data_IF_592307103945
#
_entry.id   IF_592307103945
#
_cell.length_a   1.000
_cell.length_b   1.000
_cell.length_c   1.000
_cell.angle_alpha   90.00
_cell.angle_beta   90.00
_cell.angle_gamma   90.00
#
_symmetry.space_group_name_H-M   'P 1'
#
loop_
_entity.id
_entity.type
_entity.pdbx_description
1 polymer ?
#
# COMPACT_ATOMS: atom_id res chain seq x y z
N UNK A 1 -9.32 47.20 -10.46
CA UNK A 1 -9.94 46.55 -9.93
C UNK A 1 -9.06 45.40 -9.25
N UNK A 2 -9.25 45.46 -7.76
CA UNK A 2 -8.40 44.91 -6.94
C UNK A 2 -8.54 43.22 -7.52
N UNK A 3 -7.52 42.10 -7.91
CA UNK A 3 -7.48 40.75 -7.95
C UNK A 3 -8.25 40.21 -6.46
N UNK A 4 -9.57 39.64 -6.71
CA UNK A 4 -9.84 39.07 -5.05
C UNK A 4 -8.68 38.01 -5.18
N UNK A 5 -8.39 37.90 -3.37
CA UNK A 5 -7.66 37.04 -3.13
C UNK A 5 -8.25 36.18 -2.48
N UNK A 6 -7.56 35.03 -2.85
CA UNK A 6 -8.35 33.70 -2.75
C UNK A 6 -7.56 33.43 -1.41
N UNK A 7 -8.70 32.77 -0.20
CA UNK A 7 -8.13 32.51 1.54
C UNK A 7 -7.90 31.14 1.54
N UNK A 8 -6.61 30.72 1.63
CA UNK A 8 -6.60 29.35 2.81
C UNK A 8 -6.24 29.93 4.33
N UNK A 9 -6.46 28.40 5.01
CA UNK A 9 -6.02 28.25 6.27
C UNK A 9 -4.49 28.15 6.69
N UNK A 10 -3.86 29.66 6.95
CA UNK A 10 -2.03 29.41 7.29
C UNK A 10 -2.30 28.34 8.55
N UNK A 11 -2.44 28.24 9.25
CA UNK A 11 -2.29 26.83 10.55
C UNK A 11 -2.29 25.51 9.28
N UNK A 12 -3.06 25.15 8.46
CA UNK A 12 -3.62 24.15 7.73
C UNK A 12 -2.42 23.84 6.99
N UNK A 13 -1.41 24.38 6.14
CA UNK A 13 -0.74 24.95 5.53
C UNK A 13 0.44 24.08 5.63
N UNK A 14 0.87 25.18 7.27
CA UNK A 14 1.89 25.12 7.60
C UNK A 14 1.51 23.44 8.49
N UNK A 15 0.63 22.53 8.72
CA UNK A 15 0.84 21.68 9.44
C UNK A 15 0.84 20.77 8.38
N UNK A 16 0.76 20.75 7.19
CA UNK A 16 0.44 19.51 5.72
C UNK A 16 2.22 19.76 4.91
N UNK A 17 2.53 20.90 5.33
CA UNK A 17 3.55 20.90 4.71
C UNK A 17 4.69 20.48 5.59
N UNK A 18 4.53 20.50 6.82
CA UNK A 18 5.71 19.71 7.82
C UNK A 18 5.41 18.51 7.86
N UNK A 19 3.94 17.79 7.72
CA UNK A 19 4.17 16.01 8.05
C UNK A 19 4.25 16.13 6.60
N UNK A 20 3.95 16.47 5.43
CA UNK A 20 4.94 16.26 3.88
C UNK A 20 6.06 16.03 4.11
N UNK A 21 6.98 16.58 5.40
CA UNK A 21 8.29 16.92 5.06
C UNK A 21 8.83 17.86 4.10
N UNK A 22 8.06 18.81 3.91
CA UNK A 22 8.61 19.94 2.85
C UNK A 22 9.09 21.07 2.99
N UNK A 23 10.15 21.13 2.80
CA UNK A 23 10.79 22.54 2.86
C UNK A 23 9.86 23.53 2.49
N UNK A 24 9.94 25.19 3.03
CA UNK A 24 8.89 26.08 2.11
C UNK A 24 9.69 26.56 1.04
N UNK A 25 10.35 26.02 0.96
CA UNK A 25 11.49 26.44 -1.00
C UNK A 25 10.87 25.38 -1.88
N UNK A 26 10.75 24.09 -1.10
CA UNK A 26 10.80 22.95 -1.71
C UNK A 26 9.10 22.99 -2.78
N UNK A 27 8.65 23.10 -1.33
CA UNK A 27 6.95 23.24 -1.91
C UNK A 27 6.74 23.96 -2.78
N UNK A 28 7.27 25.28 -2.83
CA UNK A 28 6.93 26.45 -3.68
C UNK A 28 7.39 26.20 -5.02
N UNK A 29 8.63 25.72 -4.99
CA UNK A 29 9.46 25.76 -6.45
C UNK A 29 8.51 24.53 -7.11
N UNK A 30 8.13 23.07 -6.87
CA UNK A 30 7.07 22.40 -7.14
C UNK A 30 5.74 22.44 -7.80
N UNK A 31 5.32 23.80 -6.90
CA UNK A 31 3.90 24.54 -6.94
C UNK A 31 4.32 25.40 -8.35
N UNK A 32 5.35 26.14 -8.22
CA UNK A 32 5.73 26.94 -9.91
C UNK A 32 5.79 25.95 -10.97
N UNK A 33 6.22 25.02 -10.75
CA UNK A 33 6.52 23.77 -11.90
C UNK A 33 5.30 23.48 -11.71
N UNK A 34 4.21 23.04 -11.62
CA UNK A 34 3.07 22.69 -11.77
C UNK A 34 2.57 23.81 -12.67
N UNK A 35 2.83 24.96 -12.36
CA UNK A 35 2.56 26.21 -12.77
C UNK A 35 2.67 26.59 -14.26
N UNK A 36 3.84 25.96 -14.96
CA UNK A 36 4.28 25.93 -16.04
C UNK A 36 5.50 27.52 -15.71
N UNK A 37 5.61 27.95 -14.32
CA UNK A 37 6.62 29.43 -14.24
C UNK A 37 8.00 28.54 -13.92
N UNK A 38 8.84 29.08 -14.80
CA UNK A 38 10.02 28.37 -14.47
C UNK A 38 10.59 29.56 -13.16
N UNK A 39 11.74 29.09 -12.56
CA UNK A 39 11.78 29.24 -11.06
C UNK A 39 12.92 30.01 -11.34
N UNK A 40 12.62 31.34 -12.54
CA UNK A 40 13.28 32.38 -12.58
C UNK A 40 13.80 33.14 -11.57
N UNK A 41 12.94 33.23 -10.23
CA UNK A 41 12.80 33.85 -9.31
C UNK A 41 13.93 33.03 -7.88
N UNK A 42 14.61 33.94 -7.70
CA UNK A 42 15.86 33.36 -6.94
C UNK A 42 15.15 32.56 -5.57
N UNK A 43 15.85 31.90 -5.00
CA UNK A 43 15.42 30.57 -3.95
C UNK A 43 14.88 31.79 -2.75
N UNK A 44 15.39 33.40 -2.42
CA UNK A 44 15.39 33.68 -1.43
C UNK A 44 13.34 34.27 -1.91
N UNK A 45 13.50 35.00 -3.44
CA UNK A 45 12.23 35.25 -3.21
C UNK A 45 10.86 34.05 -3.38
N UNK A 46 11.13 32.84 -4.19
CA UNK A 46 10.35 31.82 -3.64
C UNK A 46 9.82 31.25 -2.04
N UNK A 47 10.68 31.51 -1.14
CA UNK A 47 10.45 31.64 0.03
C UNK A 47 9.84 32.73 1.12
N UNK A 48 10.29 33.68 -0.03
CA UNK A 48 9.41 34.97 0.77
C UNK A 48 8.22 35.21 0.25
N UNK A 49 7.69 34.73 -1.05
CA UNK A 49 6.43 34.77 -1.44
C UNK A 49 5.52 33.80 -0.24
N UNK A 50 6.08 32.44 -0.59
CA UNK A 50 5.77 31.66 0.74
C UNK A 50 5.39 31.36 1.86
N UNK A 51 6.53 32.64 2.19
CA UNK A 51 6.39 32.88 4.17
C UNK A 51 4.82 33.99 4.36
N UNK A 52 4.74 34.81 3.37
CA UNK A 52 3.71 35.69 3.35
C UNK A 52 1.95 35.26 3.12
N UNK A 53 2.39 33.67 2.13
CA UNK A 53 1.34 33.15 2.19
C UNK A 53 0.87 31.70 3.48
N UNK A 54 1.98 31.49 4.14
CA UNK A 54 1.67 30.81 5.68
C UNK A 54 1.59 31.47 6.54
N UNK A 55 1.79 32.95 6.12
CA UNK A 55 1.30 33.54 7.49
C UNK A 55 0.13 34.54 7.06
N UNK A 56 -0.05 34.59 5.93
CA UNK A 56 -1.61 35.56 5.71
C UNK A 56 -2.62 35.08 5.37
N UNK A 57 -2.32 33.81 4.47
CA UNK A 57 -3.57 32.69 4.30
C UNK A 57 -3.72 32.77 2.73
N UNK A 58 -3.64 34.34 2.58
CA UNK A 58 -3.69 35.20 0.56
C UNK A 58 -3.09 34.29 -0.71
N UNK A 59 -3.77 34.13 -1.57
CA UNK A 59 -3.33 33.66 -2.69
C UNK A 59 -3.44 33.53 -3.66
N UNK A 60 -3.31 33.18 -4.68
CA UNK A 60 -4.15 32.83 -6.31
C UNK A 60 -4.91 31.64 -5.97
N UNK A 61 -6.38 31.86 -6.51
CA UNK A 61 -6.69 30.40 -6.93
C UNK A 61 -5.78 29.27 -7.70
N UNK A 62 -5.67 29.90 -8.59
CA UNK A 62 -4.00 28.45 -9.21
C UNK A 62 -3.08 28.67 -8.42
N UNK A 63 -2.43 29.04 -7.35
CA UNK A 63 -1.11 28.70 -6.76
C UNK A 63 -2.19 27.93 -5.43
N UNK A 64 -2.94 28.53 -5.47
CA UNK A 64 -4.51 27.15 -3.84
C UNK A 64 -4.10 25.89 -4.97
N UNK A 65 -4.83 25.60 -6.07
CA UNK A 65 -4.85 24.38 -6.83
C UNK A 65 -3.23 23.83 -6.87
N UNK A 66 -2.19 24.67 -7.18
CA UNK A 66 -0.89 23.89 -7.43
C UNK A 66 -0.44 23.16 -5.82
N UNK A 67 -0.51 24.30 -4.91
CA UNK A 67 0.10 23.57 -3.87
C UNK A 67 -1.09 22.26 -3.06
N UNK A 68 -2.18 22.68 -3.32
CA UNK A 68 -3.16 21.46 -2.59
C UNK A 68 -2.56 19.92 -3.60
N UNK A 69 -1.98 20.40 -4.97
CA UNK A 69 -1.85 19.24 -5.61
C UNK A 69 -0.55 18.55 -5.38
N UNK A 70 0.54 19.33 -4.56
CA UNK A 70 1.91 19.19 -3.99
C UNK A 70 1.90 17.90 -2.87
N UNK A 71 0.91 18.74 -2.00
CA UNK A 71 0.68 18.20 -0.37
C UNK A 71 -0.33 17.43 -0.22
N UNK A 72 -0.57 16.90 -2.06
CA UNK A 72 -1.48 15.71 -2.09
C UNK A 72 -3.24 15.80 -1.30
N UNK A 73 -3.33 16.78 -1.23
CA UNK A 73 -4.74 17.30 -0.77
C UNK A 73 -5.81 17.95 -1.71
N UNK A 74 -7.23 18.50 -1.43
CA UNK A 74 -7.89 19.14 -1.91
C UNK A 74 -7.99 21.20 -1.41
N UNK A 75 -8.14 21.36 -2.42
CA UNK A 75 -8.23 23.04 -1.85
C UNK A 75 -9.28 23.56 -0.78
N UNK A 76 -10.30 22.75 -0.37
CA UNK A 76 -10.80 22.95 0.11
C UNK A 76 -10.31 22.32 1.59
N UNK A 77 -9.79 21.37 1.47
CA UNK A 77 -9.00 21.04 2.88
C UNK A 77 -8.15 22.26 3.55
N UNK A 78 -7.04 22.70 2.08
CA UNK A 78 -6.71 23.91 2.82
C UNK A 78 -7.18 24.97 2.96
N UNK A 79 -8.48 25.09 2.79
CA UNK A 79 -9.01 26.25 3.61
C UNK A 79 -9.59 25.60 5.01
N UNK A 80 -9.09 24.78 5.50
CA UNK A 80 -10.08 24.53 6.82
C UNK A 80 -11.41 23.59 6.97
N UNK A 81 -11.73 23.31 5.83
CA UNK A 81 -12.90 22.39 5.50
C UNK A 81 -12.66 20.60 5.09
N UNK A 82 -11.90 19.87 6.26
CA UNK A 82 -11.46 18.31 6.02
C UNK A 82 -12.42 17.48 6.45
N UNK A 83 -11.96 16.72 6.24
CA UNK A 83 -12.89 15.36 6.54
C UNK A 83 -12.56 15.19 7.88
N UNK A 84 -13.69 15.48 8.77
CA UNK A 84 -13.42 14.92 10.31
C UNK A 84 -13.14 13.69 10.75
N UNK A 85 -12.09 13.28 11.30
CA UNK A 85 -11.25 12.47 11.98
C UNK A 85 -12.32 11.85 12.78
N UNK A 86 -12.14 10.34 12.69
CA UNK A 86 -12.87 9.61 13.41
C UNK A 86 -12.60 9.56 14.86
N UNK A 87 -11.51 9.09 15.26
CA UNK A 87 -10.79 9.25 16.66
C UNK A 87 -11.29 10.42 17.51
N UNK A 88 -11.34 11.93 17.14
CA UNK A 88 -12.12 12.89 17.64
C UNK A 88 -13.86 12.47 17.86
N UNK A 89 -13.83 11.72 16.96
CA UNK A 89 -15.84 11.59 17.35
C UNK A 89 -16.05 10.47 18.31
N UNK A 90 -14.78 9.34 18.04
CA UNK A 90 -14.79 8.18 19.30
C UNK A 90 -14.28 8.55 20.37
N UNK A 91 -13.50 9.37 20.79
CA UNK A 91 -13.34 10.29 21.88
C UNK A 91 -14.78 10.93 23.02
N UNK A 92 -15.16 11.93 22.05
CA UNK A 92 -16.47 12.80 22.20
C UNK A 92 -17.20 11.50 22.98
N UNK A 93 -17.49 10.85 21.96
CA UNK A 93 -18.91 9.57 22.59
C UNK A 93 -17.98 8.57 23.62
N UNK A 94 -17.05 8.27 23.70
CA UNK A 94 -16.72 7.71 25.06
C UNK A 94 -16.43 8.45 26.22
N UNK A 95 -16.30 9.67 26.30
CA UNK A 95 -16.40 10.20 26.82
C UNK A 95 -17.71 10.81 27.37
N UNK A 96 -19.13 11.25 26.45
CA UNK A 96 -20.25 11.19 27.11
C UNK A 96 -20.78 10.06 27.20
N UNK A 97 -20.68 8.81 26.46
CA UNK A 97 -20.86 7.71 27.41
C UNK A 97 -20.48 7.40 28.77
N UNK A 98 -19.55 7.68 29.48
CA UNK A 98 -18.82 7.09 30.58
C UNK A 98 -19.57 8.41 31.74
N UNK A 99 -19.66 9.69 31.07
CA UNK A 99 -20.37 11.03 31.92
C UNK A 99 -21.73 10.23 31.88
N UNK A 100 -22.35 10.08 31.02
CA UNK A 100 -24.00 9.35 31.76
C UNK A 100 -23.81 8.24 32.19
N UNK A 101 -22.99 7.32 32.32
CA UNK A 101 -22.87 6.39 32.93
C UNK A 101 -22.57 6.85 34.56
N UNK A 102 -21.44 7.43 34.95
CA UNK A 102 -21.60 7.90 36.22
C UNK A 102 -22.35 8.99 36.84
N UNK A 103 -23.22 9.76 35.98
CA UNK A 103 -24.75 10.07 36.62
C UNK A 103 -25.54 9.14 37.07
N UNK A 104 -25.42 8.32 36.50
CA UNK A 104 -26.88 7.34 36.69
C UNK A 104 -27.84 7.37 36.11
N UNK A 105 -28.41 8.69 35.20
CA UNK A 105 -29.58 9.00 34.89
C UNK A 105 -29.94 8.22 33.27
N UNK A 106 -29.17 7.44 33.17
CA UNK A 106 -29.53 7.00 31.54
C UNK A 106 -29.61 5.73 31.76
N UNK A 107 -31.20 5.26 31.69
CA UNK A 107 -31.13 3.86 31.89
C UNK A 107 -30.54 2.85 30.27
N UNK A 108 -31.87 3.99 29.53
CA UNK A 108 -31.54 2.77 28.39
C UNK A 108 -30.00 2.97 28.10
N UNK A 109 -29.33 3.66 28.01
CA UNK A 109 -27.28 3.42 28.24
C UNK A 109 -26.82 1.86 28.95
N UNK A 110 -27.57 2.05 30.43
CA UNK A 110 -27.51 1.26 31.35
C UNK A 110 -27.59 -0.25 30.68
N UNK A 111 -28.89 -0.68 30.29
CA UNK A 111 -29.95 -1.82 29.32
C UNK A 111 -28.88 -2.17 28.38
N UNK A 112 -29.11 -1.18 27.27
CA UNK A 112 -28.00 -1.76 26.02
C UNK A 112 -26.54 -2.50 26.71
N UNK A 113 -25.80 -1.63 26.91
CA UNK A 113 -24.39 -2.09 27.95
C UNK A 113 -24.65 -2.96 28.37
N UNK A 114 -25.37 -3.65 29.59
CA UNK A 114 -25.69 -4.70 29.73
C UNK A 114 -25.97 -5.55 29.28
N UNK A 115 -26.54 -5.64 28.28
CA UNK A 115 -27.14 -6.44 27.06
C UNK A 115 -26.14 -7.04 25.98
N UNK A 116 -25.60 -6.10 26.08
CA UNK A 116 -24.05 -5.69 24.61
C UNK A 116 -22.82 -7.06 25.72
N UNK A 117 -22.42 -6.69 26.58
CA UNK A 117 -21.91 -7.78 27.54
C UNK A 117 -22.21 -8.67 28.13
N UNK A 118 -23.31 -9.32 28.24
CA UNK A 118 -23.93 -10.26 28.09
C UNK A 118 -24.15 -11.34 26.66
N UNK A 119 -23.65 -11.03 25.76
CA UNK A 119 -23.92 -11.10 24.31
C UNK A 119 -22.40 -11.66 24.15
N UNK A 120 -21.36 -11.01 24.56
CA UNK A 120 -19.99 -10.67 24.18
C UNK A 120 -19.29 -12.03 25.33
N UNK A 121 -20.05 -12.11 26.43
CA UNK A 121 -19.46 -12.97 27.43
C UNK A 121 -19.66 -14.56 26.85
N UNK A 122 -20.67 -14.75 26.21
CA UNK A 122 -21.21 -15.90 25.44
C UNK A 122 -19.66 -16.97 24.45
N UNK A 123 -18.60 -15.19 24.08
CA UNK A 123 -18.29 -15.63 22.44
C UNK A 123 -16.52 -15.36 22.91
N UNK A 124 -16.14 -14.35 24.18
CA UNK A 124 -14.61 -14.58 24.66
C UNK A 124 -14.80 -13.84 26.10
N UNK A 125 -13.54 -14.77 27.13
CA UNK A 125 -13.53 -15.17 27.96
C UNK A 125 -12.45 -13.79 28.88
N UNK A 126 -12.04 -12.71 27.95
CA UNK A 126 -11.44 -11.66 29.05
C UNK A 126 -12.01 -9.94 28.79
N UNK A 127 -12.16 -9.08 29.88
CA UNK A 127 -13.36 -8.13 29.75
C UNK A 127 -12.58 -7.01 29.89
N UNK A 128 -11.23 -6.75 29.49
CA UNK A 128 -10.99 -5.15 30.00
C UNK A 128 -11.00 -4.20 28.82
N UNK A 129 -12.16 -4.09 27.88
CA UNK A 129 -12.26 -3.36 26.77
C UNK A 129 -13.69 -2.84 26.54
N UNK A 130 -14.49 -2.51 27.56
CA UNK A 130 -15.93 -3.00 27.14
C UNK A 130 -16.30 -1.51 26.65
N UNK A 131 -16.16 -0.40 27.22
CA UNK A 131 -16.78 0.78 26.97
C UNK A 131 -16.42 1.66 25.57
N UNK A 132 -14.87 1.53 25.24
CA UNK A 132 -14.56 1.87 24.15
C UNK A 132 -15.26 0.85 22.85
N UNK A 133 -15.39 -0.14 22.77
CA UNK A 133 -15.31 -1.28 21.88
C UNK A 133 -17.30 -1.31 21.54
N UNK A 134 -17.93 -0.63 22.84
CA UNK A 134 -19.61 -0.21 22.63
C UNK A 134 -19.71 0.90 22.34
N UNK A 135 -18.52 1.86 22.38
CA UNK A 135 -18.44 2.82 21.94
C UNK A 135 -18.36 3.18 20.10
N UNK A 136 -17.32 2.01 19.63
CA UNK A 136 -17.38 2.03 19.00
C UNK A 136 -18.62 1.29 18.12
N UNK A 137 -19.21 0.51 18.30
CA UNK A 137 -20.24 -0.19 17.43
C UNK A 137 -21.62 0.87 17.71
N UNK A 138 -21.74 1.81 18.69
CA UNK A 138 -22.76 2.41 18.60
C UNK A 138 -22.42 3.68 17.40
N UNK A 139 -21.03 4.11 17.23
CA UNK A 139 -20.66 4.87 16.29
C UNK A 139 -20.69 4.11 14.93
N UNK A 140 -20.47 2.69 14.67
CA UNK A 140 -20.97 2.13 13.24
C UNK A 140 -22.22 2.37 13.24
N UNK A 141 -23.27 2.10 14.28
CA UNK A 141 -24.77 2.04 14.23
C UNK A 141 -25.67 3.60 13.18
N UNK A 142 -24.39 4.65 14.29
CA UNK A 142 -24.94 5.76 13.83
C UNK A 142 -24.37 6.33 12.20
N UNK A 143 -23.34 5.96 11.89
CA UNK A 143 -22.44 5.82 10.47
C UNK A 143 -23.52 5.21 9.70
N UNK A 144 -24.00 4.00 9.73
CA UNK A 144 -24.86 3.85 9.07
C UNK A 144 -26.78 3.84 9.20
N UNK A 145 -27.10 4.23 9.97
CA UNK A 145 -28.38 5.42 10.29
C UNK A 145 -28.14 6.63 9.51
N UNK A 146 -27.40 7.09 9.49
CA UNK A 146 -26.84 8.85 8.94
C UNK A 146 -26.99 8.94 6.81
N UNK A 147 -26.45 7.53 6.49
CA UNK A 147 -26.05 7.13 4.94
C UNK A 147 -27.93 6.85 4.57
N UNK A 148 -28.61 6.15 5.35
CA UNK A 148 -29.73 5.24 5.21
C UNK A 148 -31.10 6.12 5.25
N UNK A 149 -30.92 6.68 6.15
CA UNK A 149 -31.69 8.22 6.48
C UNK A 149 -32.88 7.58 7.73
N UNK A 150 -32.58 6.53 8.42
CA UNK A 150 -33.21 5.99 9.53
C UNK A 150 -33.05 6.97 10.76
N UNK A 151 -34.44 7.75 10.72
CA UNK A 151 -35.08 8.32 11.68
C UNK A 151 -34.71 7.70 13.09
N UNK A 152 -35.75 6.60 13.22
CA UNK A 152 -35.93 6.10 14.31
C UNK A 152 -34.83 5.18 15.12
N UNK A 153 -33.80 4.78 13.85
CA UNK A 153 -32.40 4.46 14.99
C UNK A 153 -31.88 5.70 15.69
N UNK A 154 -32.00 6.77 14.71
CA UNK A 154 -30.97 7.65 15.31
C UNK A 154 -31.54 8.26 16.64
N UNK A 155 -33.08 8.07 16.74
CA UNK A 155 -33.80 8.21 17.47
C UNK A 155 -33.01 7.85 19.03
N UNK A 156 -33.24 6.67 18.78
CA UNK A 156 -33.09 5.30 19.67
C UNK A 156 -31.15 5.38 19.85
N UNK A 157 -30.72 5.70 19.18
CA UNK A 157 -28.64 5.93 19.54
C UNK A 157 -28.67 7.21 20.15
N UNK A 158 -29.52 8.19 19.98
CA UNK A 158 -29.57 9.41 20.56
C UNK A 158 -29.99 9.10 22.04
N UNK A 159 -31.07 8.04 22.71
CA UNK A 159 -31.37 7.89 23.63
C UNK A 159 -30.39 7.59 24.35
N UNK A 160 -30.05 6.65 23.56
CA UNK A 160 -28.52 5.69 24.37
C UNK A 160 -27.56 6.88 24.79
N UNK A 161 -26.87 7.56 23.37
CA UNK A 161 -25.63 8.62 23.85
C UNK A 161 -25.85 9.60 24.75
N UNK A 162 -27.23 9.98 25.06
CA UNK A 162 -27.18 10.95 25.57
C UNK A 162 -27.45 12.16 24.64
N UNK A 163 -26.55 12.17 23.55
CA UNK A 163 -26.58 13.20 22.50
C UNK A 163 -27.61 14.15 22.00
N UNK A 164 -27.61 15.42 21.83
CA UNK A 164 -28.94 16.13 21.28
C UNK A 164 -28.82 15.94 19.37
N UNK A 165 -29.76 16.19 18.96
CA UNK A 165 -30.09 16.23 17.39
C UNK A 165 -28.76 16.42 16.63
N UNK A 166 -28.10 17.66 16.95
CA UNK A 166 -27.09 18.02 16.05
C UNK A 166 -25.68 17.29 16.32
N UNK A 167 -25.54 16.99 17.68
CA UNK A 167 -24.31 15.94 18.07
C UNK A 167 -24.85 14.58 16.83
N UNK A 168 -25.86 14.23 17.24
CA UNK A 168 -25.67 12.72 16.44
C UNK A 168 -25.89 12.79 14.83
N UNK A 169 -26.13 13.86 14.81
CA UNK A 169 -25.96 14.12 13.15
C UNK A 169 -24.38 14.52 12.24
N UNK A 170 -23.71 14.69 13.71
CA UNK A 170 -21.90 14.83 12.89
C UNK A 170 -21.62 13.53 12.00
N UNK A 171 -20.79 13.71 11.62
CA UNK A 171 -20.50 12.35 10.67
C UNK A 171 -19.34 11.67 11.96
N UNK A 172 -19.59 10.53 11.52
CA UNK A 172 -19.26 9.60 12.54
C UNK A 172 -17.44 9.00 12.22
N UNK A 173 -17.76 8.62 10.57
CA UNK A 173 -16.65 8.32 9.83
C UNK A 173 -15.59 6.79 10.85
N UNK A 174 -16.25 6.48 11.29
CA UNK A 174 -15.57 5.00 11.94
C UNK A 174 -14.58 4.22 10.86
N UNK A 175 -15.51 4.02 9.69
CA UNK A 175 -15.41 2.95 8.52
C UNK A 175 -15.51 4.52 7.33
N UNK A 176 -16.52 4.77 7.29
CA UNK A 176 -17.04 5.48 6.70
C UNK A 176 -17.64 5.39 4.90
N UNK A 177 -18.35 6.11 4.03
CA UNK A 177 -18.63 5.44 3.07
C UNK A 177 -17.64 5.79 1.84
N UNK A 178 -17.48 4.93 1.49
CA UNK A 178 -16.98 5.31 -0.42
C UNK A 178 -17.64 4.95 -1.39
N UNK A 179 -17.78 6.48 -2.60
CA UNK A 179 -18.22 5.85 -3.57
C UNK A 179 -17.29 5.25 -4.82
N UNK A 180 -17.74 4.12 -5.35
CA UNK A 180 -16.78 3.42 -6.32
C UNK A 180 -16.93 3.40 -7.92
N UNK A 181 -16.58 3.68 -8.49
CA UNK A 181 -16.62 3.17 -10.34
C UNK A 181 -15.94 1.82 -10.60
N UNK A 182 -16.47 0.90 -10.99
CA UNK A 182 -15.60 -0.44 -11.93
C UNK A 182 -15.96 0.02 -12.67
N UNK A 183 -14.57 -0.19 -13.63
CA UNK A 183 -14.72 -0.93 -15.31
C UNK A 183 -13.84 -2.01 -15.31
N UNK A 184 -14.37 -2.89 -15.88
CA UNK A 184 -13.94 -3.96 -16.18
C UNK A 184 -14.08 -4.56 -18.04
N UNK A 185 -13.00 -4.73 -18.79
CA UNK A 185 -13.43 -4.96 -20.03
C UNK A 185 -14.10 -4.24 -21.33
N UNK A 186 -15.26 -3.82 -20.45
CA UNK A 186 -16.42 -2.73 -20.82
C UNK A 186 -17.74 -3.28 -20.23
N UNK A 187 -17.58 -3.08 -18.95
CA UNK A 187 -18.97 -3.37 -18.28
C UNK A 187 -18.60 -2.47 -17.22
N UNK A 188 -19.58 -1.25 -17.11
CA UNK A 188 -19.02 -0.11 -15.83
C UNK A 188 -20.28 -0.54 -14.56
N UNK A 189 -19.88 -0.13 -13.48
CA UNK A 189 -20.68 -0.37 -12.07
C UNK A 189 -20.34 0.34 -11.12
N UNK A 190 -20.76 1.31 -10.38
CA UNK A 190 -21.52 2.54 -9.64
C UNK A 190 -21.76 1.59 -8.41
N UNK A 191 -21.01 1.93 -6.95
CA UNK A 191 -21.72 1.15 -5.97
C UNK A 191 -21.14 2.22 -4.54
N UNK A 192 -22.01 2.29 -3.89
CA UNK A 192 -21.42 3.04 -2.22
C UNK A 192 -21.05 1.37 -1.77
N UNK A 193 -19.55 1.95 -0.80
CA UNK A 193 -19.48 0.57 0.05
C UNK A 193 -19.06 1.16 1.48
N UNK A 194 -18.55 0.35 2.12
CA UNK A 194 -18.34 1.07 3.61
C UNK A 194 -17.09 0.53 4.25
N UNK A 195 -16.15 1.60 4.39
CA UNK A 195 -14.91 1.35 4.31
C UNK A 195 -13.72 1.05 3.43
N UNK A 196 -12.50 1.14 3.56
CA UNK A 196 -11.51 0.63 2.46
C UNK A 196 -11.31 -0.92 2.58
N UNK A 197 -11.92 -2.18 3.22
CA UNK A 197 -11.80 -3.53 3.42
C UNK A 197 -12.62 -3.94 1.79
N UNK A 198 -13.26 -3.50 2.02
CA UNK A 198 -14.36 -3.80 0.44
C UNK A 198 -13.70 -3.32 -0.59
N UNK A 199 -13.15 -1.92 -0.63
CA UNK A 199 -12.58 -1.51 -2.00
C UNK A 199 -10.93 -2.86 -1.84
N UNK A 200 -10.35 -2.92 -1.23
CA UNK A 200 -9.08 -3.61 -1.51
C UNK A 200 -9.49 -5.25 -1.54
N UNK A 201 -11.09 -5.79 -1.42
CA UNK A 201 -11.48 -6.81 -1.57
C UNK A 201 -12.03 -7.16 -3.45
N UNK A 202 -12.24 -5.57 -3.42
CA UNK A 202 -12.84 -5.42 -4.82
C UNK A 202 -11.51 -5.55 -6.17
N UNK A 203 -10.74 -4.80 -5.68
CA UNK A 203 -9.58 -4.65 -6.48
C UNK A 203 -8.86 -6.03 -6.86
N UNK A 204 -9.18 -6.75 -5.67
CA UNK A 204 -8.52 -8.05 -6.08
C UNK A 204 -9.43 -8.65 -6.62
N UNK A 205 -10.40 -8.98 -6.37
CA UNK A 205 -11.54 -9.10 -7.72
C UNK A 205 -11.12 -9.02 -8.96
N UNK A 206 -10.99 -7.61 -9.08
CA UNK A 206 -10.95 -7.09 -10.90
C UNK A 206 -9.46 -7.76 -11.22
N UNK A 207 -8.57 -7.53 -10.35
CA UNK A 207 -7.20 -7.98 -10.71
C UNK A 207 -7.02 -9.85 -10.99
N UNK A 208 -8.10 -10.56 -10.27
CA UNK A 208 -8.28 -11.85 -10.26
C UNK A 208 -8.64 -12.13 -12.03
N UNK A 209 -9.86 -11.45 -12.00
CA UNK A 209 -10.77 -11.55 -13.23
C UNK A 209 -9.88 -11.25 -14.42
N UNK A 210 -9.25 -9.72 -14.77
CA UNK A 210 -8.25 -9.31 -15.37
C UNK A 210 -7.28 -11.05 -15.81
N UNK A 211 -6.11 -11.29 -14.51
CA UNK A 211 -5.76 -12.28 -14.55
C UNK A 211 -5.77 -13.58 -15.26
N UNK A 212 -7.61 -13.88 -15.35
CA UNK A 212 -7.76 -15.36 -15.97
C UNK A 212 -7.95 -14.75 -17.39
N UNK A 213 -8.11 -13.82 -17.49
CA UNK A 213 -7.79 -13.61 -19.21
C UNK A 213 -6.71 -13.06 -20.12
N UNK A 214 -5.70 -12.82 -18.55
CA UNK A 214 -4.17 -12.78 -19.63
C UNK A 214 -3.48 -13.42 -19.15
N UNK A 215 -1.92 -13.93 -20.29
CA UNK A 215 -0.88 -14.64 -19.18
C UNK A 215 -0.33 -13.61 -19.53
N UNK A 216 -0.30 -12.45 -19.57
CA UNK A 216 0.76 -11.44 -20.29
C UNK A 216 1.26 -10.63 -18.51
N UNK A 217 2.10 -9.88 -18.81
CA UNK A 217 2.44 -8.72 -17.76
C UNK A 217 1.81 -8.40 -17.18
N UNK A 218 1.34 -7.76 -16.04
CA UNK A 218 0.66 -6.81 -15.73
C UNK A 218 1.05 -5.22 -15.14
N UNK A 219 0.28 -4.36 -15.55
CA UNK A 219 0.31 -2.70 -15.32
C UNK A 219 -0.27 -2.22 -14.58
N UNK A 220 -0.21 -1.99 -13.20
CA UNK A 220 -1.03 -1.35 -12.35
C UNK A 220 -0.44 0.87 -12.18
N UNK A 221 -1.52 1.13 -12.42
CA UNK A 221 -0.95 2.50 -11.99
C UNK A 221 -2.12 3.00 -10.96
N UNK A 222 -1.34 4.00 -9.87
CA UNK A 222 -2.45 4.66 -8.43
C UNK A 222 -2.04 5.88 -9.02
N UNK A 223 -3.14 6.79 -8.64
CA UNK A 223 -3.32 7.97 -8.83
C UNK A 223 -4.31 8.50 -8.21
N UNK A 224 -3.83 9.49 -7.02
CA UNK A 224 -4.48 9.86 -5.88
C UNK A 224 -4.88 11.98 -6.80
N UNK A 225 -6.00 12.02 -7.05
CA UNK A 225 -6.74 13.31 -7.71
C UNK A 225 -7.54 13.86 -7.05
N UNK A 226 -7.20 14.36 -5.42
CA UNK A 226 -8.35 14.05 -4.50
C UNK A 226 -9.58 15.29 -5.01
N UNK A 227 -10.50 14.49 -4.98
CA UNK A 227 -10.88 13.43 -3.74
C UNK A 227 -10.97 12.23 -4.61
N UNK A 228 -10.79 11.99 -5.78
CA UNK A 228 -10.68 10.99 -6.37
C UNK A 228 -9.52 10.23 -6.44
N UNK A 229 -9.39 9.06 -6.35
CA UNK A 229 -8.55 7.85 -6.38
C UNK A 229 -8.71 6.71 -7.68
N UNK A 230 -7.52 6.67 -8.14
CA UNK A 230 -7.40 6.44 -9.21
C UNK A 230 -6.87 4.81 -9.13
N UNK A 231 -7.29 3.80 -9.34
CA UNK A 231 -6.68 2.35 -9.33
C UNK A 231 -6.66 1.66 -10.72
N UNK A 232 -5.87 1.67 -11.60
CA UNK A 232 -6.06 1.32 -12.91
C UNK A 232 -5.16 0.05 -13.58
N UNK A 233 -6.04 -0.70 -14.04
CA UNK A 233 -5.56 -2.26 -14.34
C UNK A 233 -5.21 -2.23 -15.95
N UNK A 234 -3.58 -2.12 -16.66
CA UNK A 234 -3.29 -1.83 -18.61
C UNK A 234 -2.80 -3.49 -18.49
N UNK A 235 -3.03 -4.09 -19.41
CA UNK A 235 -2.16 -4.85 -20.19
C UNK A 235 -1.56 -4.46 -21.21
N UNK A 236 0.18 -4.12 -20.54
CA UNK A 236 1.49 -3.65 -21.71
C UNK A 236 0.58 -4.37 -23.44
N UNK A 237 0.52 -5.42 -23.87
CA UNK A 237 -0.17 -5.62 -24.99
C UNK A 237 -1.34 -5.15 -25.45
N UNK A 238 -2.06 -4.89 -24.75
CA UNK A 238 -3.91 -4.20 -25.28
C UNK A 238 -4.23 -3.12 -24.19
N UNK A 239 -3.37 -1.77 -24.73
CA UNK A 239 -3.44 -0.99 -23.71
C UNK A 239 -4.72 -0.69 -24.26
N UNK A 240 -5.25 -0.32 -25.48
CA UNK A 240 -6.59 0.25 -26.00
C UNK A 240 -8.15 -0.31 -25.94
N UNK A 241 -7.78 -2.07 -25.41
CA UNK A 241 -8.76 -3.33 -25.94
C UNK A 241 -9.57 -3.13 -24.88
N UNK A 242 -9.35 -3.22 -23.38
CA UNK A 242 -10.14 -3.61 -22.05
C UNK A 242 -9.14 -3.54 -20.76
N UNK A 243 -9.36 -1.74 -20.72
CA UNK A 243 -9.09 -0.81 -19.18
C UNK A 243 -10.12 -1.39 -18.31
N UNK A 244 -9.62 -1.63 -17.07
CA UNK A 244 -10.31 -2.18 -16.01
C UNK A 244 -9.71 -1.08 -14.95
N UNK A 245 -10.33 -0.64 -14.41
CA UNK A 245 -10.06 0.42 -13.49
C UNK A 245 -10.93 0.40 -12.34
N UNK A 246 -10.52 0.55 -10.78
CA UNK A 246 -11.44 1.13 -10.10
C UNK A 246 -11.19 2.74 -9.85
N UNK A 247 -11.97 3.44 -9.87
CA UNK A 247 -12.07 5.13 -8.94
C UNK A 247 -12.76 5.13 -8.14
N UNK A 248 -12.38 5.56 -6.73
CA UNK A 248 -12.99 5.53 -5.63
C UNK A 248 -13.04 7.18 -5.08
N UNK A 249 -13.60 7.53 -4.35
CA UNK A 249 -14.00 9.18 -3.58
C UNK A 249 -14.61 8.50 -2.56
N UNK A 250 -13.86 8.87 -1.18
CA UNK A 250 -14.70 9.20 0.09
C UNK A 250 -15.85 10.14 0.48
N UNK A 251 -17.09 9.15 0.70
CA UNK A 251 -18.42 10.25 0.45
C UNK A 251 -18.70 10.21 2.32
N UNK A 252 -19.40 11.42 1.97
CA UNK A 252 -20.22 12.09 3.13
C UNK A 252 -21.67 12.01 3.14
N UNK A 253 -22.22 11.44 4.50
CA UNK A 253 -23.66 12.00 4.37
C UNK A 253 -23.83 13.36 5.14
N UNK A 254 -24.66 13.80 3.93
CA UNK A 254 -24.69 15.65 4.68
C UNK A 254 -26.50 15.83 4.45
N UNK A 255 -26.96 16.74 5.26
CA UNK A 255 -28.83 16.82 4.99
C UNK A 255 -28.68 17.33 3.34
N UNK A 256 -27.52 17.81 3.08
CA UNK A 256 -27.89 18.61 1.70
C UNK A 256 -27.95 17.24 0.21
N UNK A 257 -27.49 15.91 1.04
CA UNK A 257 -27.03 14.78 0.10
C UNK A 257 -25.84 14.26 0.33
N UNK A 258 -24.98 13.50 -0.62
CA UNK A 258 -23.81 13.19 -0.16
C UNK A 258 -23.11 13.84 -1.08
N UNK A 259 -21.79 14.44 -0.11
CA UNK A 259 -20.55 14.88 -0.87
C UNK A 259 -19.17 14.01 -0.74
N UNK A 260 -18.85 14.29 -2.17
CA UNK A 260 -17.73 13.77 -2.28
C UNK A 260 -16.77 13.98 -1.50
N UNK A 261 -15.44 13.79 -0.57
CA UNK A 261 -14.37 14.92 0.29
C UNK A 261 -13.24 14.05 -0.03
N UNK A 262 -12.15 14.61 0.77
CA UNK A 262 -11.09 14.13 0.71
C UNK A 262 -10.57 12.59 1.55
N UNK A 263 -10.12 11.68 1.28
CA UNK A 263 -9.50 10.78 2.58
C UNK A 263 -9.50 11.67 3.65
N UNK A 264 -9.07 11.06 4.90
CA UNK A 264 -8.89 12.11 6.39
C UNK A 264 -7.50 11.25 6.95
N UNK A 265 -6.69 11.58 7.62
CA UNK A 265 -5.27 10.91 7.70
C UNK A 265 -5.88 9.34 8.22
N UNK A 266 -6.33 8.73 8.80
CA UNK A 266 -6.81 7.63 8.96
C UNK A 266 -6.62 6.82 7.70
N UNK A 267 -7.73 7.24 6.52
CA UNK A 267 -8.08 6.92 5.30
C UNK A 267 -6.79 6.69 4.54
N UNK A 268 -5.77 7.88 4.47
CA UNK A 268 -4.47 7.80 3.34
C UNK A 268 -3.42 6.63 3.98
N UNK A 269 -3.72 6.36 5.83
CA UNK A 269 -3.28 5.49 6.09
C UNK A 269 -3.05 4.40 5.55
N UNK A 270 -4.76 3.89 5.51
CA UNK A 270 -5.24 2.38 5.35
C UNK A 270 -4.83 2.38 3.81
N UNK A 271 -5.00 3.67 2.64
CA UNK A 271 -4.85 3.68 1.27
C UNK A 271 -3.46 3.20 1.09
N UNK A 272 -2.54 3.63 1.80
CA UNK A 272 -1.02 3.07 1.36
C UNK A 272 -0.89 1.45 1.01
N UNK A 273 -1.85 0.86 1.63
CA UNK A 273 -1.63 -0.61 1.25
C UNK A 273 -2.34 -0.96 -0.45
N UNK A 274 -2.51 0.11 -0.71
CA UNK A 274 -2.83 -0.37 -2.32
C UNK A 274 -1.61 -0.35 -2.94
N UNK A 275 -0.55 0.33 -2.34
CA UNK A 275 1.10 0.03 -2.82
C UNK A 275 1.53 -1.32 -2.81
N UNK A 276 1.63 -2.04 -1.59
CA UNK A 276 1.50 -3.03 -1.38
C UNK A 276 0.30 -4.35 -2.20
N UNK A 277 -0.67 -3.97 -2.68
CA UNK A 277 -1.65 -4.53 -3.32
C UNK A 277 -0.72 -4.94 -4.49
N UNK A 278 -0.50 -3.36 -5.01
CA UNK A 278 -0.16 -3.43 -6.61
C UNK A 278 1.36 -4.06 -6.47
N UNK A 279 2.14 -3.93 -5.75
CA UNK A 279 3.35 -4.75 -5.72
C UNK A 279 3.37 -5.93 -5.92
N UNK A 280 2.54 -6.82 -5.30
CA UNK A 280 2.28 -8.19 -4.92
C UNK A 280 1.68 -8.84 -5.79
N UNK A 281 0.77 -7.97 -7.08
CA UNK A 281 -0.24 -8.07 -7.90
C UNK A 281 0.19 -8.24 -8.86
N UNK A 282 0.94 -7.12 -9.60
CA UNK A 282 1.30 -6.51 -10.84
C UNK A 282 2.82 -6.68 -11.36
N UNK A 283 3.15 -6.66 -12.70
CA UNK A 283 4.65 -6.60 -12.52
C UNK A 283 5.42 -5.36 -13.21
N UNK A 284 4.36 -4.63 -13.23
CA UNK A 284 4.81 -2.86 -13.33
C UNK A 284 3.94 -2.17 -12.31
N UNK A 285 4.44 -0.95 -11.78
CA UNK A 285 3.45 -0.17 -10.90
C UNK A 285 4.06 1.16 -11.10
N UNK A 286 3.01 2.15 -11.30
CA UNK A 286 3.11 3.78 -11.47
C UNK A 286 2.37 3.97 -10.13
N UNK A 287 3.24 4.51 -9.15
CA UNK A 287 2.79 5.14 -7.78
C UNK A 287 2.39 6.29 -8.41
N UNK A 288 1.44 7.61 -7.24
CA UNK A 288 1.09 9.04 -6.87
C UNK A 288 2.07 9.38 -7.82
N UNK A 289 3.62 9.33 -6.77
CA UNK A 289 4.65 9.91 -7.26
C UNK A 289 5.10 10.00 -8.93
N UNK A 290 4.50 9.06 -9.82
CA UNK A 290 4.26 9.54 -11.09
C UNK A 290 5.78 8.36 -11.47
N UNK A 291 6.15 7.87 -10.70
CA UNK A 291 7.12 6.76 -10.54
C UNK A 291 6.93 5.65 -11.34
N UNK A 292 7.80 4.84 -12.15
CA UNK A 292 7.61 3.56 -13.22
C UNK A 292 8.13 3.05 -11.95
N UNK A 293 7.92 1.51 -11.79
CA UNK A 293 8.70 0.33 -10.83
C UNK A 293 8.07 -1.17 -11.60
N UNK A 294 9.53 -1.75 -11.98
CA UNK A 294 10.77 -1.09 -12.44
C UNK A 294 10.86 0.56 -13.35
N UNK A 295 11.52 0.72 -13.35
CA UNK A 295 11.70 1.84 -14.69
C UNK A 295 12.49 1.22 -15.89
N UNK A 296 13.27 0.05 -15.62
CA UNK A 296 13.62 -0.92 -16.84
C UNK A 296 13.94 -2.03 -16.31
N UNK A 297 13.52 -2.72 -16.35
CA UNK A 297 13.27 -4.75 -16.14
C UNK A 297 14.64 -4.67 -16.73
N UNK A 298 15.58 -4.55 -17.15
CA UNK A 298 16.71 -4.90 -17.62
C UNK A 298 17.63 -5.00 -16.30
N UNK A 299 17.18 -3.69 -15.37
CA UNK A 299 18.12 -3.41 -14.24
C UNK A 299 17.59 -4.56 -12.79
N UNK A 300 16.52 -4.95 -13.28
CA UNK A 300 16.05 -6.13 -12.31
C UNK A 300 16.88 -7.15 -11.45
N UNK A 301 17.33 -7.56 -10.45
CA UNK A 301 18.14 -8.67 -9.71
C UNK A 301 17.37 -9.42 -8.88
N UNK A 302 18.18 -10.33 -8.08
CA UNK A 302 17.39 -11.07 -6.84
C UNK A 302 18.34 -10.25 -5.88
N UNK A 303 17.95 -10.06 -4.39
CA UNK A 303 18.36 -9.69 -3.53
C UNK A 303 18.24 -10.97 -2.52
N UNK A 304 19.35 -11.46 -2.27
CA UNK A 304 19.39 -13.23 -1.85
C UNK A 304 19.92 -12.98 -0.14
N UNK A 305 19.39 -12.55 0.98
CA UNK A 305 19.48 -12.47 2.70
C UNK A 305 19.39 -14.22 2.90
N UNK A 306 20.82 -14.71 3.50
CA UNK A 306 20.72 -15.81 3.83
C UNK A 306 20.62 -15.38 5.72
N UNK A 307 20.13 -16.16 6.50
CA UNK A 307 19.83 -16.18 7.57
C UNK A 307 20.24 -17.14 8.20
N UNK A 308 20.84 -17.26 9.33
CA UNK A 308 21.37 -18.08 10.28
C UNK A 308 20.87 -17.78 11.75
N UNK A 309 20.15 -18.94 12.16
CA UNK A 309 20.21 -18.85 13.87
C UNK A 309 19.34 -17.76 14.28
N UNK A 310 18.46 -16.76 12.98
CA UNK A 310 17.60 -16.21 13.12
C UNK A 310 18.21 -14.80 13.59
N UNK A 311 19.55 -14.25 13.79
CA UNK A 311 21.06 -13.40 14.41
C UNK A 311 21.88 -12.79 13.15
N UNK A 312 21.71 -13.86 12.47
CA UNK A 312 22.94 -13.72 11.36
C UNK A 312 22.41 -13.61 10.05
N UNK A 313 22.91 -12.55 9.22
CA UNK A 313 22.25 -11.92 8.10
C UNK A 313 23.65 -11.77 7.00
N UNK A 314 23.38 -12.37 5.64
CA UNK A 314 24.23 -11.64 4.83
C UNK A 314 23.43 -11.84 3.60
N UNK A 315 23.63 -10.78 2.86
CA UNK A 315 23.38 -10.50 1.39
C UNK A 315 24.04 -10.70 0.42
N UNK A 316 23.55 -11.31 -0.54
CA UNK A 316 24.17 -11.37 -1.68
C UNK A 316 22.79 -10.79 -3.06
N UNK A 317 23.57 -10.56 -4.10
CA UNK A 317 23.04 -10.09 -5.37
C UNK A 317 22.78 -10.72 -6.40
N UNK A 318 22.39 -10.88 -7.13
CA UNK A 318 22.15 -11.93 -8.55
C UNK A 318 23.13 -10.76 -9.22
N UNK A 319 23.96 -11.41 -10.69
CA UNK A 319 24.30 -9.69 -11.56
C UNK A 319 22.96 -9.69 -12.15
N UNK A 320 23.42 -8.87 -13.06
CA UNK A 320 22.65 -8.69 -13.81
C UNK A 320 22.76 -9.20 -15.65
N UNK A 321 21.46 -9.89 -15.77
CA UNK A 321 21.85 -10.31 -16.91
C UNK A 321 21.87 -9.55 -18.74
N UNK A 322 21.31 -8.73 -18.66
CA UNK A 322 21.95 -7.39 -19.99
C UNK A 322 23.02 -6.87 -20.13
N UNK A 323 24.12 -7.12 -19.74
CA UNK A 323 25.01 -6.21 -20.29
C UNK A 323 25.70 -6.20 -21.78
N UNK A 324 25.55 -7.12 -21.88
CA UNK A 324 25.83 -7.37 -23.67
C UNK A 324 25.20 -7.69 -24.62
N UNK A 325 24.45 -7.38 -25.85
CA UNK A 325 23.79 -7.31 -27.14
C UNK A 325 22.76 -7.12 -27.44
N UNK A 326 22.38 -6.73 -28.50
CA UNK A 326 21.09 -6.33 -29.41
C UNK A 326 20.25 -7.81 -29.15
N UNK A 327 19.87 -7.92 -28.49
CA UNK A 327 18.65 -9.20 -27.90
C UNK A 327 17.33 -9.07 -28.34
N UNK A 328 17.42 -8.68 -30.02
CA UNK A 328 15.90 -9.52 -30.84
C UNK A 328 15.06 -10.29 -29.90
N UNK A 329 15.26 -11.23 -29.14
CA UNK A 329 14.15 -11.63 -27.91
C UNK A 329 13.62 -11.39 -27.23
N UNK A 330 14.69 -10.10 -26.41
CA UNK A 330 13.83 -9.07 -26.05
C UNK A 330 13.07 -8.13 -25.88
N UNK A 331 13.21 -7.79 -27.22
CA UNK A 331 12.04 -6.71 -27.63
C UNK A 331 10.99 -7.29 -27.93
N UNK A 332 10.91 -8.65 -28.56
CA UNK A 332 9.75 -9.39 -29.12
C UNK A 332 9.18 -9.98 -27.95
N UNK A 333 9.96 -10.24 -26.61
CA UNK A 333 8.92 -10.50 -25.33
C UNK A 333 8.43 -9.13 -24.42
N UNK A 334 9.00 -8.03 -25.00
CA UNK A 334 8.64 -6.57 -24.96
C UNK A 334 7.59 -6.16 -25.30
N UNK A 335 7.38 -6.20 -26.67
CA UNK A 335 6.40 -6.06 -27.51
C UNK A 335 5.08 -6.87 -27.22
N UNK A 336 5.40 -8.18 -26.84
CA UNK A 336 4.31 -9.21 -26.21
C UNK A 336 3.69 -9.07 -24.89
N UNK A 337 4.32 -8.02 -24.31
CA UNK A 337 3.79 -7.28 -22.95
C UNK A 337 4.17 -8.73 -21.83
N UNK A 338 5.53 -9.37 -21.90
CA UNK A 338 6.10 -11.02 -21.15
C UNK A 338 7.64 -10.35 -20.86
N UNK A 339 8.22 -9.28 -20.83
CA UNK A 339 9.81 -9.14 -20.94
C UNK A 339 10.15 -9.24 -19.35
N UNK A 340 9.04 -8.58 -18.21
CA UNK A 340 9.45 -8.79 -16.55
C UNK A 340 9.27 -10.53 -15.89
N UNK A 341 8.38 -11.24 -17.05
CA UNK A 341 8.42 -12.77 -16.68
C UNK A 341 9.81 -13.39 -17.45
N UNK A 342 10.14 -12.87 -18.51
CA UNK A 342 11.15 -13.56 -19.40
C UNK A 342 12.51 -13.55 -18.50
N UNK A 343 12.57 -11.79 -17.85
CA UNK A 343 13.49 -11.49 -17.14
C UNK A 343 14.04 -12.13 -15.63
N UNK A 344 12.84 -12.49 -14.98
CA UNK A 344 12.80 -12.65 -14.24
C UNK A 344 13.01 -14.35 -13.91
N UNK A 345 12.38 -15.17 -15.33
CA UNK A 345 13.13 -16.82 -15.31
C UNK A 345 14.56 -16.75 -15.46
N UNK A 346 15.42 -16.10 -16.24
CA UNK A 346 16.67 -15.91 -16.46
C UNK A 346 17.60 -15.90 -15.28
N UNK A 347 16.77 -15.05 -14.39
CA UNK A 347 18.04 -14.45 -13.04
C UNK A 347 17.36 -15.51 -12.33
N UNK A 348 16.71 -16.33 -12.20
CA UNK A 348 16.34 -17.58 -11.56
C UNK A 348 17.37 -19.01 -11.84
N UNK A 349 17.53 -19.13 -13.43
CA UNK A 349 18.44 -20.01 -13.65
C UNK A 349 20.21 -19.64 -12.68
N UNK A 350 20.21 -18.02 -13.04
CA UNK A 350 21.35 -17.47 -12.60
C UNK A 350 21.56 -17.83 -11.14
N UNK A 351 20.91 -18.20 -10.42
CA UNK A 351 20.27 -17.97 -8.48
C UNK A 351 20.36 -19.51 -8.16
N UNK A 352 20.15 -20.21 -9.03
CA UNK A 352 19.84 -21.51 -8.77
C UNK A 352 21.35 -22.19 -8.53
N UNK A 353 22.21 -21.84 -9.86
CA UNK A 353 23.20 -22.13 -10.04
C UNK A 353 25.02 -21.56 -8.69
N UNK A 354 24.22 -20.22 -8.65
CA UNK A 354 25.14 -19.39 -7.82
C UNK A 354 25.01 -20.14 -6.21
N UNK A 355 23.20 -20.87 -5.69
CA UNK A 355 23.34 -21.30 -4.70
C UNK A 355 23.83 -22.41 -4.67
N UNK A 356 24.04 -23.27 -5.40
CA UNK A 356 24.38 -25.03 -5.74
C UNK A 356 25.71 -24.69 -4.82
N UNK A 357 26.99 -23.92 -5.12
CA UNK A 357 28.16 -24.04 -3.89
C UNK A 357 27.79 -24.11 -2.80
N UNK A 358 26.69 -23.34 -1.91
CA UNK A 358 26.40 -22.94 -0.47
C UNK A 358 25.59 -24.31 -0.69
N UNK A 359 24.65 -24.74 -1.09
CA UNK A 359 23.62 -25.98 -0.69
C UNK A 359 24.19 -27.24 -0.38
N UNK A 360 24.98 -27.56 -1.66
CA UNK A 360 25.35 -28.88 -1.61
C UNK A 360 26.28 -29.83 -0.78
N UNK A 361 27.06 -29.05 0.17
CA UNK A 361 27.25 -29.60 1.61
C UNK A 361 25.97 -30.69 2.36
N UNK A 362 24.60 -30.06 2.04
CA UNK A 362 23.24 -30.48 3.06
C UNK A 362 22.21 -31.30 1.80
N UNK A 363 21.88 -32.18 2.50
CA UNK A 363 21.03 -33.15 1.61
C UNK A 363 19.70 -32.43 0.70
N UNK A 364 19.84 -32.55 -0.11
CA UNK A 364 18.91 -32.60 -1.33
C UNK A 364 17.37 -32.58 0.00
N UNK A 365 16.94 -33.26 0.28
CA UNK A 365 15.71 -33.64 0.99
C UNK A 365 14.94 -32.79 2.19
N UNK A 366 16.03 -32.71 2.41
CA UNK A 366 16.24 -31.66 3.57
C UNK A 366 15.90 -29.97 3.25
N UNK A 367 15.71 -29.70 2.04
CA UNK A 367 15.39 -28.27 1.81
C UNK A 367 14.16 -27.72 1.25
N UNK A 368 13.26 -26.58 1.97
CA UNK A 368 11.95 -26.39 1.80
C UNK A 368 12.24 -25.36 0.55
N UNK A 369 11.28 -25.06 -0.36
CA UNK A 369 11.27 -23.78 -1.26
C UNK A 369 9.36 -23.49 -1.10
N UNK A 370 9.26 -22.50 -1.02
CA UNK A 370 8.13 -21.73 -0.90
C UNK A 370 7.48 -20.49 -0.79
N UNK A 371 6.82 -20.02 -1.59
CA UNK A 371 6.31 -18.56 -1.65
C UNK A 371 5.98 -17.88 -0.33
N UNK A 372 5.94 -16.65 -0.22
CA UNK A 372 5.54 -16.31 1.20
C UNK A 372 5.53 -14.92 0.63
N UNK A 373 4.90 -14.52 0.90
CA UNK A 373 4.70 -13.12 0.92
C UNK A 373 5.35 -11.74 0.15
N UNK A 374 5.81 -11.90 -1.42
CA UNK A 374 6.35 -11.43 -2.14
C UNK A 374 7.55 -11.83 -2.05
N UNK A 375 8.17 -12.97 -1.80
CA UNK A 375 9.42 -13.86 -1.53
C UNK A 375 9.34 -15.24 -1.83
N UNK A 376 10.64 -15.93 -2.23
CA UNK A 376 10.97 -17.02 -2.23
C UNK A 376 11.60 -17.55 -0.74
N UNK A 377 11.13 -18.67 -0.22
CA UNK A 377 11.88 -18.36 1.05
C UNK A 377 12.62 -19.76 0.47
N UNK A 378 13.92 -20.12 0.62
CA UNK A 378 14.40 -21.32 0.36
C UNK A 378 14.84 -21.48 2.57
N UNK A 379 14.17 -22.56 2.95
CA UNK A 379 14.33 -23.26 4.69
C UNK A 379 15.00 -24.66 4.55
N UNK A 380 16.11 -24.60 5.21
CA UNK A 380 16.59 -26.43 5.56
C UNK A 380 16.04 -26.32 7.04
N UNK A 381 15.39 -27.69 6.66
CA UNK A 381 14.20 -28.17 7.67
C UNK A 381 15.86 -29.47 8.54
N UNK A 382 16.30 -28.58 9.64
CA UNK A 382 17.57 -29.72 10.32
C UNK A 382 16.55 -30.68 11.18
N UNK A 383 15.17 -31.01 11.00
CA UNK A 383 14.71 -32.24 11.85
C UNK A 383 14.87 -33.16 10.66
N UNK A 384 15.22 -33.27 9.56
CA UNK A 384 15.20 -34.31 8.39
C UNK A 384 16.44 -34.95 8.44
N UNK A 385 17.79 -33.90 9.43
CA UNK A 385 18.82 -35.00 9.41
C UNK A 385 18.74 -35.72 10.74
N UNK A 386 19.77 -36.30 10.71
CA UNK A 386 19.86 -36.98 11.94
C UNK A 386 20.55 -36.36 12.96
N UNK A 387 20.63 -36.72 14.24
CA UNK A 387 20.71 -35.65 15.74
C UNK A 387 22.42 -35.46 15.57
N UNK A 388 23.04 -36.37 15.30
CA UNK A 388 24.76 -36.65 15.54
C UNK A 388 25.02 -35.68 13.96
N UNK A 389 24.18 -35.74 12.94
CA UNK A 389 24.71 -34.36 12.04
C UNK A 389 24.35 -33.04 12.11
N UNK A 390 22.96 -33.03 12.92
CA UNK A 390 22.75 -31.83 13.45
C UNK A 390 23.50 -31.24 14.43
N UNK A 391 24.12 -32.04 15.51
CA UNK A 391 24.75 -31.13 16.30
C UNK A 391 26.30 -30.51 15.32
N UNK A 392 26.73 -31.36 14.14
CA UNK A 392 28.17 -31.01 13.75
C UNK A 392 27.61 -29.90 12.71
N UNK A 393 26.81 -29.17 12.28
CA UNK A 393 26.15 -27.84 11.25
C UNK A 393 27.06 -26.95 11.85
N UNK A 394 26.77 -25.63 13.26
CA UNK A 394 27.30 -25.10 14.13
C UNK A 394 26.06 -24.12 13.80
N UNK A 395 24.90 -24.49 13.73
CA UNK A 395 23.46 -23.92 13.58
C UNK A 395 22.28 -25.17 13.49
N UNK A 396 21.02 -23.79 14.20
CA UNK A 396 20.24 -24.82 14.18
C UNK A 396 18.99 -24.23 13.65
N UNK A 397 19.10 -23.09 12.25
CA UNK A 397 18.54 -22.64 11.55
C UNK A 397 18.93 -21.83 10.49
N UNK A 398 18.75 -22.49 9.33
CA UNK A 398 19.11 -21.61 7.84
C UNK A 398 18.22 -21.66 6.65
N UNK A 399 18.01 -20.37 6.58
CA UNK A 399 16.59 -19.90 5.32
C UNK A 399 17.97 -18.68 4.49
N UNK A 400 17.09 -18.74 3.06
CA UNK A 400 17.21 -17.92 2.14
C UNK A 400 15.99 -17.13 1.18
N UNK A 401 16.35 -15.64 2.24
CA UNK A 401 15.18 -15.28 1.76
C UNK A 401 15.54 -14.31 0.22
N UNK A 402 14.71 -14.61 -0.91
CA UNK A 402 14.70 -13.82 -2.45
C UNK A 402 13.93 -13.02 -2.68
N UNK A 403 14.24 -11.34 -2.56
CA UNK A 403 13.36 -10.84 -3.23
C UNK A 403 13.67 -10.11 -4.49
N UNK A 404 12.99 -9.98 -5.29
CA UNK A 404 12.93 -8.87 -6.23
C UNK A 404 13.31 -7.53 -6.14
N UNK A 405 14.63 -6.95 -6.52
CA UNK A 405 15.00 -6.20 -7.10
C UNK A 405 15.53 -4.86 -7.66
N UNK A 406 15.00 -3.80 -8.24
CA UNK A 406 15.53 -3.02 -9.30
C UNK A 406 17.30 -2.51 -9.02
N UNK A 407 18.20 -2.26 -9.64
CA UNK A 407 19.10 -1.41 -9.28
C UNK A 407 19.41 -0.23 -10.31
N UNK A 408 19.14 0.88 -9.63
CA UNK A 408 19.52 2.18 -9.89
C UNK A 408 20.44 2.66 -10.84
N UNK A 409 20.88 3.98 -10.84
CA UNK A 409 21.78 4.40 -11.84
C UNK A 409 23.04 4.56 -10.69
N UNK A 410 22.39 5.25 -9.61
CA UNK A 410 23.37 5.05 -8.63
C UNK A 410 23.84 3.99 -7.82
N UNK A 411 23.85 2.55 -8.25
CA UNK A 411 24.06 1.62 -7.99
C UNK A 411 23.17 1.16 -6.28
N UNK A 412 22.26 1.75 -6.29
CA UNK A 412 21.61 1.44 -4.94
C UNK A 412 20.49 0.55 -5.76
N UNK A 413 19.53 -0.11 -4.78
CA UNK A 413 19.06 -0.91 -4.84
C UNK A 413 17.48 -0.75 -4.37
N UNK A 414 16.16 -0.97 -5.21
CA UNK A 414 14.73 -0.54 -4.58
C UNK A 414 14.15 -1.69 -4.73
N UNK A 415 12.75 -1.88 -3.99
CA UNK A 415 12.31 -3.09 -4.19
C UNK A 415 11.63 -2.73 -5.85
N UNK A 416 11.10 -4.08 -6.06
CA UNK A 416 10.77 -3.62 -7.14
C UNK A 416 8.99 -4.92 -7.15
N UNK A 417 8.13 -4.57 -7.84
CA UNK A 417 6.86 -5.41 -8.19
C UNK A 417 7.52 -6.60 -8.46
N UNK A 418 6.96 -7.83 -8.06
CA UNK A 418 6.67 -8.60 -8.39
C UNK A 418 5.13 -9.60 -7.94
N UNK A 419 4.47 -10.41 -9.00
CA UNK A 419 3.08 -10.75 -9.21
C UNK A 419 3.24 -12.25 -8.31
N UNK A 420 2.99 -12.21 -7.64
CA UNK A 420 2.50 -13.72 -6.45
C UNK A 420 2.49 -15.30 -7.60
N UNK A 421 1.47 -14.76 -9.01
CA UNK A 421 1.59 -15.93 -9.93
C UNK A 421 2.75 -16.09 -10.17
N UNK A 422 3.91 -15.15 -10.58
CA UNK A 422 5.03 -15.20 -11.32
C UNK A 422 6.22 -15.97 -10.26
N UNK A 423 5.88 -15.55 -8.78
CA UNK A 423 6.47 -15.96 -7.91
C UNK A 423 6.26 -17.18 -7.76
N UNK A 424 5.22 -17.76 -7.75
CA UNK A 424 4.94 -19.63 -7.56
C UNK A 424 5.16 -20.14 -8.78
N UNK A 425 5.27 -19.37 -10.06
CA UNK A 425 5.92 -20.25 -11.25
C UNK A 425 7.19 -20.22 -11.28
N UNK A 426 7.67 -19.11 -10.44
CA UNK A 426 9.44 -19.12 -10.26
C UNK A 426 9.86 -20.18 -9.39
N UNK A 427 9.12 -20.14 -7.99
CA UNK A 427 9.63 -21.58 -7.23
C UNK A 427 9.51 -22.58 -8.08
N UNK A 428 8.38 -23.17 -8.41
CA UNK A 428 8.26 -24.31 -9.29
C UNK A 428 9.48 -24.21 -10.33
N UNK A 429 9.90 -23.51 -10.88
CA UNK A 429 11.39 -23.28 -12.02
C UNK A 429 12.78 -23.47 -10.77
N UNK A 430 12.71 -23.00 -9.74
CA UNK A 430 13.77 -22.71 -8.83
C UNK A 430 14.27 -24.48 -8.14
N UNK A 431 13.06 -25.12 -7.82
CA UNK A 431 12.76 -26.11 -7.19
C UNK A 431 13.37 -27.25 -8.34
N UNK A 432 12.70 -27.19 -10.14
CA UNK A 432 12.98 -27.52 -11.06
C UNK A 432 14.69 -27.90 -11.51
N UNK A 433 15.11 -26.74 -11.16
CA UNK A 433 16.74 -26.27 -11.45
C UNK A 433 17.41 -27.02 -10.50
N UNK A 434 17.01 -26.67 -8.77
CA UNK A 434 17.86 -27.00 -8.05
C UNK A 434 17.91 -28.91 -8.01
N UNK A 435 17.02 -29.53 -7.79
CA UNK A 435 16.98 -30.48 -8.53
C UNK A 435 18.56 -30.96 -10.04
N UNK A 436 18.03 -30.41 -10.81
CA UNK A 436 18.65 -30.37 -11.51
C UNK A 436 20.36 -30.47 -11.47
N UNK A 437 20.33 -29.54 -11.05
CA UNK A 437 21.88 -29.00 -10.42
C UNK A 437 22.58 -30.52 -9.03
N UNK A 438 21.49 -30.91 -8.35
CA UNK A 438 22.31 -31.31 -6.93
C UNK A 438 22.38 -32.94 -8.00
N UNK A 439 21.61 -33.34 -8.65
CA UNK A 439 21.90 -34.33 -9.80
C UNK A 439 22.92 -34.88 -11.01
N UNK A 440 23.12 -33.05 -11.10
CA UNK A 440 24.85 -33.30 -11.54
C UNK A 440 25.76 -33.53 -10.98
N UNK A 441 26.30 -34.60 -11.40
CA UNK A 441 28.13 -34.93 -10.43
C UNK A 441 28.97 -34.56 -11.14
N UNK A 442 28.94 -33.21 -12.27
CA UNK A 442 29.59 -32.62 -13.10
C UNK A 442 30.38 -31.60 -12.65
N UNK A 443 31.43 -31.02 -12.87
CA UNK A 443 32.02 -29.87 -12.41
C UNK A 443 31.00 -28.86 -12.93
N UNK A 444 31.34 -27.62 -11.59
CA UNK A 444 31.26 -26.17 -12.53
C UNK A 444 31.51 -25.94 -13.89
N UNK A 445 30.76 -25.34 -14.68
CA UNK A 445 30.63 -25.07 -16.20
C UNK A 445 31.33 -23.67 -15.89
N UNK A 446 33.00 -23.76 -16.50
CA UNK A 446 33.62 -22.81 -16.96
C UNK A 446 32.90 -21.31 -17.60
N UNK A 447 31.75 -21.73 -18.18
CA UNK A 447 30.95 -20.20 -18.89
C UNK A 447 29.81 -19.97 -17.28
N UNK A 448 30.23 -19.94 -16.44
CA UNK A 448 29.66 -19.82 -15.48
C UNK A 448 29.70 -18.05 -14.96
N UNK A 449 28.53 -17.09 -15.40
CA UNK A 449 28.65 -15.35 -15.19
C UNK A 449 27.37 -14.95 -13.69
N UNK A 450 27.13 -15.97 -12.83
CA UNK A 450 26.64 -15.71 -11.71
C UNK A 450 27.36 -16.30 -10.17
N UNK A 451 28.66 -15.32 -9.42
CA UNK A 451 28.54 -16.30 -8.30
C UNK A 451 28.44 -15.21 -7.60
N UNK A 452 27.35 -15.38 -6.60
CA UNK A 452 26.47 -14.85 -5.16
C UNK A 452 27.87 -14.40 -4.31
N UNK A 453 28.39 -13.21 -4.26
CA UNK A 453 29.08 -12.86 -3.57
C UNK A 453 28.30 -12.54 -2.29
N UNK A 454 28.38 -12.96 -1.35
CA UNK A 454 28.05 -12.28 0.09
C UNK A 454 28.50 -11.28 0.94
N UNK A 455 28.04 -10.18 0.96
CA UNK A 455 28.64 -9.69 1.71
C UNK A 455 27.92 -9.72 3.43
N UNK A 456 28.83 -10.10 4.33
CA UNK A 456 28.50 -9.86 6.02
C UNK A 456 28.14 -8.40 6.65
N UNK A 457 26.93 -8.68 6.63
CA UNK A 457 27.08 -7.48 8.13
C UNK A 457 26.34 -7.92 9.43
N UNK A 458 26.95 -7.42 10.39
CA UNK A 458 26.22 -7.93 11.47
C UNK A 458 25.61 -6.80 12.02
N UNK A 459 24.81 -7.10 12.41
CA UNK A 459 23.89 -5.96 13.15
C UNK A 459 23.97 -5.91 14.92
N UNK A 460 24.31 -4.50 14.79
CA UNK A 460 25.14 -4.10 16.48
C UNK A 460 23.89 -4.46 17.23
#
# INVERSE_FOLDING_TARGET
>A
MGRTSFVIDPVRLKGLRVSAGLTQQKLMSTAYEILGRSPEATSKTLIGHYQRIEKNGHTSKALADALAKVLDTTVEVLQGKDTPESYHYMEKLVKQLQEQLNYGNNQVLNQELYAWNNERKKIRSEVSEGIDNFAREIAIQIELAQLFGQTDELIRLREITGWSNEQILNPANVHGHWFIRETMMDSMSTSLVYGLGDIFYRIREIINKVRHFYTDDLHVNIKHAYPWIHFEITNPRHNDFHKSSIIMSRTLPTPDGLKWVSPNEADKWNLSRLDDIAFSEANFVTLNDGLLYPADVRNLRFKIVEVTDFEKRRTAYSDGWLRDSNNTSFDRFLASGQSHNWVVNRLIGGVAEGLRTHLNPLPEATWKVDAYDGQINLVFDTWKIPTEQRRSLGFSHLNYIINLVEQLPDGKYRSAPWAKKSIDEAVKDLKKRLQSEWASESSISDDVNVRLHFDEYTII
#
